data_IF_538432941583
#
_entry.id   IF_538432941583
#
_cell.length_a   1.000
_cell.length_b   1.000
_cell.length_c   1.000
_cell.angle_alpha   90.00
_cell.angle_beta   90.00
_cell.angle_gamma   90.00
#
_symmetry.space_group_name_H-M   'P 1'
#
loop_
_entity.id
_entity.type
_entity.pdbx_description
1 polymer ?
2 non-polymer ?
3 non-polymer ?
4 non-polymer ?
5 water ?
#
# COMPACT_ATOMS: atom_id res chain seq x y z
N UNK A 2 -10.11 11.17 -6.75
CA UNK A 2 -9.18 10.87 -7.83
C UNK A 2 -9.27 9.41 -8.21
N UNK A 3 -8.44 8.99 -9.17
CA UNK A 3 -8.45 7.62 -9.64
C UNK A 3 -7.04 7.23 -10.08
N UNK A 4 -6.54 6.12 -9.54
CA UNK A 4 -5.26 5.55 -9.92
C UNK A 4 -5.50 4.25 -10.67
N UNK A 5 -4.94 4.13 -11.86
CA UNK A 5 -5.18 2.98 -12.72
C UNK A 5 -3.89 2.49 -13.33
N UNK A 6 -3.61 1.20 -13.19
CA UNK A 6 -2.52 0.54 -13.88
C UNK A 6 -3.12 -0.38 -14.95
N UNK A 7 -2.70 -0.20 -16.19
CA UNK A 7 -3.29 -0.92 -17.33
C UNK A 7 -2.26 -1.86 -17.93
N UNK A 8 -2.48 -3.16 -17.76
CA UNK A 8 -1.73 -4.20 -18.45
C UNK A 8 -0.22 -4.04 -18.26
N UNK A 9 0.19 -3.92 -16.99
CA UNK A 9 1.61 -3.80 -16.68
C UNK A 9 2.35 -5.09 -17.01
N UNK A 10 3.62 -4.94 -17.40
CA UNK A 10 4.45 -6.07 -17.77
C UNK A 10 5.89 -5.76 -17.37
N UNK A 11 6.53 -6.72 -16.70
CA UNK A 11 7.90 -6.57 -16.25
C UNK A 11 8.65 -7.88 -16.42
N UNK A 12 9.90 -7.80 -16.84
CA UNK A 12 10.75 -8.96 -17.06
C UNK A 12 12.12 -8.71 -16.46
N UNK A 13 12.70 -9.75 -15.87
CA UNK A 13 14.04 -9.69 -15.28
C UNK A 13 14.90 -10.76 -15.94
N UNK A 14 15.93 -10.33 -16.67
CA UNK A 14 16.92 -11.23 -17.27
C UNK A 14 16.26 -12.26 -18.20
N UNK A 15 15.25 -11.82 -18.95
CA UNK A 15 14.57 -12.66 -19.90
C UNK A 15 13.34 -13.37 -19.37
N UNK A 16 13.20 -13.48 -18.05
CA UNK A 16 12.03 -14.10 -17.45
C UNK A 16 10.97 -13.04 -17.16
N UNK A 17 9.79 -13.21 -17.74
CA UNK A 17 8.70 -12.27 -17.54
C UNK A 17 7.99 -12.62 -16.23
N UNK A 18 8.30 -11.87 -15.18
CA UNK A 18 7.69 -12.11 -13.88
C UNK A 18 6.28 -11.56 -13.78
N UNK A 19 5.92 -10.59 -14.63
CA UNK A 19 4.59 -9.99 -14.65
C UNK A 19 4.17 -9.85 -16.11
N UNK A 20 3.16 -10.61 -16.53
CA UNK A 20 2.70 -10.57 -17.93
C UNK A 20 1.66 -9.49 -18.13
N UNK A 21 0.51 -9.62 -17.48
CA UNK A 21 -0.61 -8.70 -17.68
C UNK A 21 -1.32 -8.55 -16.34
N UNK A 22 -1.04 -7.45 -15.63
CA UNK A 22 -1.67 -7.14 -14.36
C UNK A 22 -2.29 -5.75 -14.46
N UNK A 23 -3.56 -5.64 -14.11
CA UNK A 23 -4.28 -4.38 -14.15
C UNK A 23 -5.03 -4.20 -12.84
N UNK A 24 -5.15 -2.95 -12.40
CA UNK A 24 -5.89 -2.63 -11.19
C UNK A 24 -6.36 -1.18 -11.26
N UNK A 25 -7.28 -0.85 -10.36
CA UNK A 25 -7.88 0.48 -10.29
C UNK A 25 -8.35 0.73 -8.88
N UNK A 26 -7.93 1.86 -8.30
CA UNK A 26 -8.31 2.25 -6.95
C UNK A 26 -8.81 3.69 -6.99
N UNK A 27 -9.97 3.94 -6.39
CA UNK A 27 -10.58 5.25 -6.34
C UNK A 27 -10.51 5.82 -4.93
N UNK A 28 -10.74 7.12 -4.83
CA UNK A 28 -10.78 7.77 -3.53
C UNK A 28 -11.97 7.26 -2.73
N UNK A 29 -11.74 6.92 -1.47
CA UNK A 29 -12.79 6.35 -0.66
C UNK A 29 -12.97 4.86 -0.83
N UNK A 30 -11.97 4.17 -1.37
CA UNK A 30 -12.04 2.74 -1.60
C UNK A 30 -10.84 2.04 -0.98
N UNK A 31 -11.01 0.75 -0.74
CA UNK A 31 -9.94 -0.15 -0.33
C UNK A 31 -9.88 -1.26 -1.37
N UNK A 32 -8.96 -1.14 -2.31
CA UNK A 32 -8.77 -2.14 -3.36
C UNK A 32 -7.61 -3.04 -2.98
N UNK A 33 -7.75 -4.33 -3.25
CA UNK A 33 -6.73 -5.31 -2.91
C UNK A 33 -6.05 -5.88 -4.13
N UNK A 34 -4.78 -6.22 -3.99
CA UNK A 34 -4.01 -6.95 -4.99
C UNK A 34 -3.54 -8.22 -4.32
N UNK A 35 -4.35 -9.27 -4.40
CA UNK A 35 -4.12 -10.50 -3.67
C UNK A 35 -3.56 -11.58 -4.60
N UNK A 36 -2.74 -12.45 -4.02
CA UNK A 36 -2.14 -13.53 -4.78
C UNK A 36 -1.03 -14.20 -4.00
N UNK A 37 -0.63 -15.40 -4.43
CA UNK A 37 0.43 -16.13 -3.74
C UNK A 37 1.76 -15.39 -3.81
N UNK A 38 2.73 -15.91 -3.06
CA UNK A 38 4.07 -15.31 -3.07
C UNK A 38 4.77 -15.60 -4.40
N UNK A 39 5.50 -14.61 -4.89
CA UNK A 39 6.12 -14.69 -6.19
C UNK A 39 5.18 -14.55 -7.36
N UNK A 40 3.95 -14.08 -7.13
CA UNK A 40 2.99 -13.93 -8.20
C UNK A 40 3.21 -12.66 -9.01
N UNK A 41 3.80 -11.62 -8.41
CA UNK A 41 4.05 -10.39 -9.11
C UNK A 41 3.48 -9.17 -8.41
N UNK A 42 3.08 -9.34 -7.16
CA UNK A 42 2.45 -8.25 -6.41
C UNK A 42 3.44 -7.12 -6.17
N UNK A 43 4.57 -7.42 -5.52
CA UNK A 43 5.56 -6.38 -5.22
C UNK A 43 6.09 -5.74 -6.50
N UNK A 44 6.34 -6.54 -7.53
CA UNK A 44 6.80 -5.99 -8.80
C UNK A 44 5.78 -5.03 -9.39
N UNK A 45 4.49 -5.33 -9.22
CA UNK A 45 3.46 -4.42 -9.69
C UNK A 45 3.50 -3.11 -8.91
N UNK A 46 3.72 -3.18 -7.60
CA UNK A 46 3.81 -1.97 -6.79
C UNK A 46 4.98 -1.10 -7.24
N UNK A 47 6.15 -1.73 -7.47
CA UNK A 47 7.32 -0.97 -7.92
C UNK A 47 7.05 -0.26 -9.23
N UNK A 48 6.20 -0.82 -10.09
CA UNK A 48 5.88 -0.17 -11.36
C UNK A 48 4.88 0.96 -11.16
N UNK A 49 3.93 0.79 -10.24
CA UNK A 49 2.96 1.85 -9.97
C UNK A 49 3.64 3.00 -9.23
N UNK A 50 4.43 2.67 -8.20
CA UNK A 50 5.11 3.71 -7.43
C UNK A 50 6.22 4.35 -8.27
N UNK A 51 6.86 3.58 -9.14
CA UNK A 51 7.92 4.09 -9.99
C UNK A 51 9.32 3.67 -9.60
N UNK A 52 9.47 2.68 -8.73
CA UNK A 52 10.81 2.26 -8.29
C UNK A 52 11.57 1.60 -9.44
N UNK A 53 10.92 0.69 -10.15
CA UNK A 53 11.53 0.05 -11.31
C UNK A 53 10.74 0.47 -12.56
N UNK A 54 11.37 0.57 -13.72
CA UNK A 54 10.64 1.00 -14.91
C UNK A 54 9.74 -0.12 -15.45
N UNK A 55 8.79 0.29 -16.27
CA UNK A 55 7.85 -0.64 -16.88
C UNK A 55 8.35 -1.08 -18.25
N UNK A 56 8.11 -2.35 -18.57
CA UNK A 56 8.41 -2.85 -19.90
C UNK A 56 7.24 -2.65 -20.86
N UNK A 57 6.01 -2.81 -20.34
CA UNK A 57 4.81 -2.55 -21.11
C UNK A 57 3.71 -2.15 -20.15
N UNK A 58 2.70 -1.48 -20.68
CA UNK A 58 1.56 -1.03 -19.89
C UNK A 58 1.61 0.46 -19.64
N UNK A 59 0.68 0.91 -18.80
CA UNK A 59 0.55 2.33 -18.48
C UNK A 59 0.16 2.49 -17.02
N UNK A 60 0.64 3.57 -16.41
CA UNK A 60 0.23 3.98 -15.07
C UNK A 60 -0.41 5.35 -15.20
N UNK A 61 -1.69 5.45 -14.88
CA UNK A 61 -2.48 6.65 -15.13
C UNK A 61 -3.16 7.08 -13.83
N UNK A 62 -3.11 8.37 -13.54
CA UNK A 62 -3.86 8.96 -12.44
C UNK A 62 -4.70 10.10 -12.99
N UNK A 63 -6.02 9.96 -12.90
CA UNK A 63 -6.99 10.90 -13.48
C UNK A 63 -6.71 10.98 -14.98
N UNK A 64 -6.48 12.17 -15.54
CA UNK A 64 -6.22 12.33 -16.96
C UNK A 64 -4.73 12.52 -17.25
N UNK A 65 -3.87 11.94 -16.44
CA UNK A 65 -2.41 12.09 -16.59
C UNK A 65 -1.77 10.71 -16.64
N UNK A 66 -1.02 10.45 -17.71
CA UNK A 66 -0.25 9.22 -17.85
C UNK A 66 1.12 9.45 -17.25
N UNK A 67 1.39 8.81 -16.11
CA UNK A 67 2.63 9.04 -15.37
C UNK A 67 3.56 7.85 -15.54
N UNK A 68 3.52 7.22 -16.72
CA UNK A 68 4.29 5.99 -16.92
C UNK A 68 5.79 6.24 -17.01
N UNK A 69 6.20 7.38 -17.57
CA UNK A 69 7.61 7.71 -17.75
C UNK A 69 8.10 8.76 -16.75
N UNK A 70 7.42 8.88 -15.61
CA UNK A 70 7.87 9.83 -14.59
C UNK A 70 8.57 9.10 -13.45
N UNK A 71 9.65 9.67 -12.91
CA UNK A 71 10.37 8.99 -11.83
C UNK A 71 9.60 8.92 -10.53
N UNK A 72 10.20 8.32 -9.51
CA UNK A 72 9.50 8.11 -8.24
C UNK A 72 9.08 9.43 -7.60
N UNK A 73 10.02 10.37 -7.49
CA UNK A 73 9.73 11.63 -6.80
C UNK A 73 8.61 12.42 -7.48
N UNK A 74 8.49 12.29 -8.80
CA UNK A 74 7.43 13.00 -9.52
C UNK A 74 6.06 12.42 -9.19
N UNK A 75 5.94 11.09 -9.22
CA UNK A 75 4.67 10.45 -8.86
C UNK A 75 4.33 10.67 -7.39
N UNK A 76 5.35 10.79 -6.53
CA UNK A 76 5.10 11.08 -5.13
C UNK A 76 4.40 12.42 -4.96
N UNK A 77 4.85 13.43 -5.72
CA UNK A 77 4.25 14.77 -5.67
C UNK A 77 2.92 14.84 -6.39
N UNK A 78 2.47 13.75 -7.03
CA UNK A 78 1.18 13.70 -7.69
C UNK A 78 0.13 12.97 -6.89
N UNK A 79 0.46 12.47 -5.71
CA UNK A 79 -0.52 11.86 -4.81
C UNK A 79 -0.22 10.44 -4.41
N UNK A 80 0.77 9.77 -5.01
CA UNK A 80 1.04 8.37 -4.71
C UNK A 80 1.91 8.26 -3.46
N UNK A 81 1.43 7.51 -2.47
CA UNK A 81 2.22 7.17 -1.31
C UNK A 81 2.44 5.67 -1.27
N UNK A 82 3.57 5.26 -0.69
CA UNK A 82 3.98 3.86 -0.73
C UNK A 82 4.55 3.44 0.61
N UNK A 83 4.25 2.21 0.99
CA UNK A 83 4.82 1.59 2.18
C UNK A 83 5.27 0.17 1.81
N UNK A 84 6.52 -0.18 2.07
CA UNK A 84 7.02 -1.51 1.69
C UNK A 84 6.48 -2.62 2.60
N UNK A 85 6.83 -3.86 2.26
CA UNK A 85 6.48 -4.98 3.13
C UNK A 85 7.45 -5.10 4.29
N UNK A 86 8.73 -4.85 4.03
CA UNK A 86 9.75 -4.96 5.06
C UNK A 86 9.81 -3.66 5.87
N UNK A 87 10.64 -3.67 6.90
CA UNK A 87 10.74 -2.53 7.81
C UNK A 87 11.37 -1.35 7.09
N UNK A 88 10.60 -0.27 6.92
CA UNK A 88 11.08 0.93 6.24
C UNK A 88 11.27 2.11 7.19
N UNK A 89 11.20 1.88 8.50
CA UNK A 89 11.38 2.98 9.45
C UNK A 89 12.86 3.30 9.59
N UNK A 90 13.14 4.52 10.02
CA UNK A 90 14.51 4.95 10.35
C UNK A 90 14.77 4.56 11.79
N UNK A 91 15.50 3.45 11.99
CA UNK A 91 15.63 2.86 13.32
C UNK A 91 16.45 3.71 14.27
N UNK A 92 17.33 4.59 13.76
CA UNK A 92 18.17 5.41 14.60
C UNK A 92 17.60 6.80 14.84
N UNK A 93 16.36 7.04 14.42
CA UNK A 93 15.67 8.31 14.66
C UNK A 93 14.41 8.05 15.47
N UNK A 94 13.99 9.08 16.22
CA UNK A 94 12.78 8.94 17.02
C UNK A 94 11.54 9.03 16.12
N UNK A 95 10.39 8.74 16.72
CA UNK A 95 9.12 8.83 16.00
C UNK A 95 8.87 10.27 15.54
N UNK A 96 9.20 11.24 16.38
CA UNK A 96 9.04 12.63 15.99
C UNK A 96 10.00 13.00 14.86
N UNK A 97 11.24 12.53 14.93
CA UNK A 97 12.20 12.81 13.86
C UNK A 97 11.81 12.08 12.57
N UNK A 98 11.13 10.94 12.68
CA UNK A 98 10.68 10.23 11.49
C UNK A 98 9.56 10.97 10.78
N UNK A 99 8.65 11.58 11.55
CA UNK A 99 7.56 12.31 10.93
C UNK A 99 8.02 13.66 10.39
N UNK A 100 8.83 14.39 11.16
CA UNK A 100 9.39 15.64 10.67
C UNK A 100 10.29 15.43 9.47
N UNK A 101 10.80 14.21 9.27
CA UNK A 101 11.62 13.89 8.12
C UNK A 101 10.88 14.19 6.82
N UNK A 102 9.76 13.49 6.60
CA UNK A 102 9.00 13.66 5.37
C UNK A 102 8.25 14.99 5.35
N UNK A 103 8.00 15.60 6.52
CA UNK A 103 7.37 16.91 6.55
C UNK A 103 8.28 18.00 6.01
N UNK A 104 9.59 17.74 5.92
CA UNK A 104 10.51 18.71 5.33
C UNK A 104 10.26 18.93 3.85
N UNK A 105 9.55 18.00 3.18
CA UNK A 105 9.21 18.20 1.77
C UNK A 105 7.88 18.92 1.60
N UNK A 106 7.12 19.12 2.68
CA UNK A 106 5.86 19.84 2.62
C UNK A 106 6.13 21.34 2.47
N UNK A 107 6.30 21.81 1.24
CA UNK A 107 6.46 23.24 1.02
C UNK A 107 5.17 24.02 1.22
N UNK A 108 4.02 23.33 1.23
CA UNK A 108 2.75 23.98 1.51
C UNK A 108 2.57 24.35 2.97
N UNK A 109 3.50 23.95 3.84
CA UNK A 109 3.45 24.27 5.25
C UNK A 109 4.73 24.99 5.65
N UNK A 110 4.64 25.79 6.72
CA UNK A 110 5.80 26.45 7.28
C UNK A 110 6.36 25.60 8.42
N UNK A 111 7.45 26.09 9.04
CA UNK A 111 8.06 25.36 10.13
C UNK A 111 7.12 25.18 11.32
N UNK A 112 6.11 26.05 11.46
CA UNK A 112 5.15 25.90 12.54
C UNK A 112 4.09 24.85 12.22
N UNK A 113 3.53 24.91 11.00
CA UNK A 113 2.48 23.96 10.62
C UNK A 113 3.03 22.54 10.51
N UNK A 114 4.29 22.38 10.15
CA UNK A 114 4.88 21.04 10.05
C UNK A 114 4.86 20.34 11.40
N UNK A 115 5.36 21.01 12.45
CA UNK A 115 5.33 20.42 13.77
C UNK A 115 3.91 20.31 14.31
N UNK A 116 2.99 21.15 13.83
CA UNK A 116 1.59 21.01 14.19
C UNK A 116 1.03 19.69 13.68
N UNK A 117 1.20 19.43 12.37
CA UNK A 117 0.72 18.17 11.80
C UNK A 117 1.43 16.98 12.41
N UNK A 118 2.69 17.16 12.83
CA UNK A 118 3.40 16.07 13.48
C UNK A 118 2.72 15.63 14.76
N UNK A 119 2.22 16.59 15.55
CA UNK A 119 1.43 16.26 16.73
C UNK A 119 0.08 15.68 16.35
N UNK A 120 -0.52 16.20 15.27
CA UNK A 120 -1.81 15.68 14.81
C UNK A 120 -1.70 14.24 14.34
N UNK A 121 -0.57 13.85 13.76
CA UNK A 121 -0.40 12.49 13.28
C UNK A 121 -0.07 11.52 14.41
N UNK A 122 0.55 12.01 15.49
CA UNK A 122 0.87 11.13 16.61
C UNK A 122 -0.37 10.82 17.47
N UNK A 123 -1.29 11.78 17.59
CA UNK A 123 -2.53 11.51 18.30
C UNK A 123 -3.44 10.60 17.48
N UNK A 124 -3.42 10.73 16.15
CA UNK A 124 -4.33 9.97 15.31
C UNK A 124 -3.96 8.49 15.28
N UNK A 125 -2.67 8.19 15.26
CA UNK A 125 -2.20 6.81 15.17
C UNK A 125 -1.81 6.22 16.52
N UNK A 126 -2.07 6.95 17.61
CA UNK A 126 -1.81 6.47 18.98
C UNK A 126 -0.34 6.14 19.18
N UNK A 127 0.51 7.15 18.94
CA UNK A 127 1.95 7.00 19.12
C UNK A 127 2.51 8.20 19.86
N UNK A 128 1.64 8.91 20.60
CA UNK A 128 2.09 10.06 21.37
C UNK A 128 3.07 9.65 22.46
N UNK A 129 2.86 8.48 23.06
CA UNK A 129 3.72 7.99 24.13
C UNK A 129 5.08 7.53 23.62
N UNK A 130 5.33 7.60 22.32
CA UNK A 130 6.59 7.16 21.73
C UNK A 130 7.27 8.31 20.99
N UNK A 131 6.99 9.54 21.41
CA UNK A 131 7.48 10.71 20.68
C UNK A 131 9.00 10.71 20.59
N UNK A 132 9.68 10.41 21.70
CA UNK A 132 11.13 10.41 21.76
C UNK A 132 11.73 9.01 21.70
N UNK A 133 10.93 7.99 21.42
CA UNK A 133 11.41 6.62 21.35
C UNK A 133 12.09 6.36 20.01
N UNK A 134 13.27 5.75 20.06
CA UNK A 134 13.96 5.37 18.84
C UNK A 134 13.14 4.35 18.06
N UNK A 135 13.29 4.36 16.74
CA UNK A 135 12.58 3.41 15.90
C UNK A 135 13.01 1.98 16.13
N UNK A 136 14.20 1.77 16.68
CA UNK A 136 14.69 0.41 16.92
C UNK A 136 13.96 -0.25 18.09
N UNK A 137 13.48 0.55 19.05
CA UNK A 137 12.83 0.01 20.23
C UNK A 137 11.33 -0.22 20.04
N UNK A 138 10.80 0.10 18.87
CA UNK A 138 9.37 -0.09 18.61
C UNK A 138 9.08 -1.54 18.25
N UNK A 139 7.92 -2.03 18.68
CA UNK A 139 7.50 -3.37 18.30
C UNK A 139 7.03 -3.36 16.85
N UNK A 140 6.61 -4.54 16.37
CA UNK A 140 6.15 -4.65 15.00
C UNK A 140 4.92 -3.80 14.71
N UNK A 141 3.97 -3.78 15.64
CA UNK A 141 2.75 -3.02 15.44
C UNK A 141 2.96 -1.53 15.58
N UNK A 142 3.83 -1.13 16.51
CA UNK A 142 4.12 0.29 16.68
C UNK A 142 4.95 0.83 15.52
N UNK A 143 5.86 0.01 14.99
CA UNK A 143 6.67 0.43 13.86
C UNK A 143 5.80 0.73 12.64
N UNK A 144 4.81 -0.12 12.37
CA UNK A 144 3.95 0.07 11.21
C UNK A 144 3.14 1.35 11.32
N UNK A 145 2.53 1.60 12.47
CA UNK A 145 1.70 2.79 12.64
C UNK A 145 2.50 4.07 12.48
N UNK A 146 3.78 4.05 12.88
CA UNK A 146 4.65 5.18 12.58
C UNK A 146 5.01 5.21 11.10
N UNK A 147 5.21 4.03 10.50
CA UNK A 147 5.52 3.97 9.07
C UNK A 147 4.35 4.49 8.24
N UNK A 148 3.11 4.13 8.63
CA UNK A 148 1.94 4.61 7.90
C UNK A 148 1.78 6.11 8.09
N UNK A 149 1.88 6.57 9.35
CA UNK A 149 1.76 8.00 9.61
C UNK A 149 2.83 8.80 8.89
N UNK A 150 4.02 8.20 8.70
CA UNK A 150 5.07 8.87 7.95
C UNK A 150 4.69 9.04 6.49
N UNK A 151 3.99 8.06 5.93
CA UNK A 151 3.48 8.20 4.56
C UNK A 151 2.38 9.25 4.49
N UNK A 152 1.49 9.28 5.48
CA UNK A 152 0.42 10.27 5.50
C UNK A 152 0.93 11.70 5.66
N UNK A 153 2.14 11.87 6.20
CA UNK A 153 2.67 13.22 6.35
C UNK A 153 2.96 13.87 5.01
N UNK A 154 3.19 13.08 3.96
CA UNK A 154 3.38 13.62 2.62
C UNK A 154 2.08 14.10 1.99
N UNK A 155 0.94 13.91 2.66
CA UNK A 155 -0.38 14.32 2.19
C UNK A 155 -0.69 13.69 0.83
N UNK A 156 -0.73 12.36 0.73
CA UNK A 156 -0.92 11.73 -0.58
C UNK A 156 -2.40 11.59 -0.92
N UNK A 157 -2.65 11.30 -2.20
CA UNK A 157 -3.99 10.96 -2.66
C UNK A 157 -4.26 9.46 -2.60
N UNK A 158 -3.23 8.65 -2.80
CA UNK A 158 -3.33 7.19 -2.76
C UNK A 158 -2.20 6.65 -1.92
N UNK A 159 -2.53 5.79 -0.96
CA UNK A 159 -1.54 5.12 -0.12
C UNK A 159 -1.50 3.65 -0.51
N UNK A 160 -0.31 3.13 -0.77
CA UNK A 160 -0.12 1.77 -1.24
C UNK A 160 0.62 0.98 -0.17
N UNK A 161 -0.04 -0.04 0.38
CA UNK A 161 0.52 -0.86 1.44
C UNK A 161 0.86 -2.24 0.89
N UNK A 162 2.13 -2.59 0.93
CA UNK A 162 2.58 -3.91 0.48
C UNK A 162 2.57 -4.83 1.69
N UNK A 163 1.51 -5.64 1.80
CA UNK A 163 1.34 -6.59 2.89
C UNK A 163 1.54 -5.94 4.27
N UNK A 164 0.69 -4.97 4.63
CA UNK A 164 0.91 -4.25 5.89
C UNK A 164 0.74 -5.13 7.12
N UNK A 165 0.00 -6.21 7.02
CA UNK A 165 -0.23 -7.10 8.15
C UNK A 165 0.91 -8.10 8.37
N UNK A 166 2.05 -7.89 7.71
CA UNK A 166 3.17 -8.81 7.81
C UNK A 166 4.02 -8.47 9.03
N UNK A 167 4.30 -9.47 9.86
CA UNK A 167 5.17 -9.29 11.00
C UNK A 167 4.60 -8.45 12.12
N UNK A 168 3.30 -8.55 12.37
CA UNK A 168 2.65 -7.82 13.44
C UNK A 168 1.73 -8.76 14.20
N UNK A 169 1.56 -8.49 15.50
CA UNK A 169 0.75 -9.33 16.36
C UNK A 169 -0.72 -9.28 15.95
N UNK A 170 -1.50 -10.28 16.35
CA UNK A 170 -2.94 -10.29 15.98
C UNK A 170 -3.74 -9.12 16.55
N UNK A 171 -3.20 -8.39 17.52
CA UNK A 171 -3.86 -7.16 17.99
C UNK A 171 -3.51 -5.97 17.12
N UNK A 172 -2.36 -5.99 16.44
CA UNK A 172 -1.98 -4.88 15.57
C UNK A 172 -2.65 -4.96 14.21
N UNK A 173 -2.98 -6.16 13.73
CA UNK A 173 -3.64 -6.28 12.43
C UNK A 173 -5.04 -5.65 12.49
N UNK A 174 -5.78 -5.92 13.57
CA UNK A 174 -7.08 -5.28 13.73
C UNK A 174 -6.93 -3.80 14.02
N UNK A 175 -5.76 -3.37 14.49
CA UNK A 175 -5.48 -1.96 14.69
C UNK A 175 -5.19 -1.26 13.37
N UNK A 176 -4.39 -1.91 12.52
CA UNK A 176 -4.11 -1.34 11.20
C UNK A 176 -5.34 -1.41 10.30
N UNK A 177 -6.15 -2.47 10.44
CA UNK A 177 -7.37 -2.56 9.65
C UNK A 177 -8.30 -1.39 9.93
N UNK A 178 -8.43 -1.00 11.20
CA UNK A 178 -9.24 0.17 11.52
C UNK A 178 -8.56 1.46 11.08
N UNK A 179 -7.23 1.47 11.03
CA UNK A 179 -6.52 2.62 10.47
C UNK A 179 -6.79 2.74 8.98
N UNK A 180 -6.89 1.59 8.28
CA UNK A 180 -7.16 1.61 6.85
C UNK A 180 -8.57 2.11 6.57
N UNK A 181 -9.55 1.63 7.35
CA UNK A 181 -10.92 2.11 7.16
C UNK A 181 -11.04 3.59 7.50
N UNK A 182 -10.16 4.11 8.35
CA UNK A 182 -10.15 5.54 8.66
C UNK A 182 -9.61 6.34 7.48
N UNK A 183 -8.52 5.89 6.87
CA UNK A 183 -7.96 6.60 5.72
C UNK A 183 -8.95 6.62 4.56
N UNK A 184 -9.70 5.54 4.39
CA UNK A 184 -10.69 5.49 3.31
C UNK A 184 -11.81 6.50 3.53
N UNK A 185 -12.30 6.62 4.77
CA UNK A 185 -13.32 7.61 5.06
C UNK A 185 -12.80 9.03 4.91
N UNK A 186 -11.49 9.22 5.06
CA UNK A 186 -10.88 10.53 4.88
C UNK A 186 -10.68 10.91 3.42
N UNK A 187 -11.07 10.04 2.49
CA UNK A 187 -11.01 10.35 1.07
C UNK A 187 -9.82 9.77 0.33
N UNK A 188 -8.95 9.02 1.00
CA UNK A 188 -7.79 8.44 0.34
C UNK A 188 -8.17 7.14 -0.37
N UNK A 189 -7.40 6.81 -1.40
CA UNK A 189 -7.52 5.53 -2.06
C UNK A 189 -6.46 4.59 -1.52
N UNK A 190 -6.90 3.53 -0.85
CA UNK A 190 -6.01 2.57 -0.21
C UNK A 190 -5.86 1.35 -1.11
N UNK A 191 -4.62 0.91 -1.30
CA UNK A 191 -4.32 -0.28 -2.10
C UNK A 191 -3.40 -1.18 -1.29
N UNK A 192 -3.88 -2.37 -0.95
CA UNK A 192 -3.12 -3.31 -0.13
C UNK A 192 -2.91 -4.60 -0.90
N UNK A 193 -1.81 -5.28 -0.59
CA UNK A 193 -1.51 -6.59 -1.14
C UNK A 193 -1.48 -7.61 0.00
N UNK A 194 -1.71 -8.88 -0.35
CA UNK A 194 -1.69 -9.94 0.64
C UNK A 194 -1.68 -11.28 -0.07
N UNK A 195 -1.14 -12.29 0.61
CA UNK A 195 -1.22 -13.66 0.13
C UNK A 195 -2.40 -14.41 0.73
N UNK A 196 -2.79 -14.05 1.95
CA UNK A 196 -4.00 -14.60 2.56
C UNK A 196 -5.22 -13.96 1.89
N UNK A 197 -5.93 -14.74 1.08
CA UNK A 197 -7.06 -14.19 0.36
C UNK A 197 -8.32 -14.19 1.21
N UNK A 198 -8.49 -15.18 2.09
CA UNK A 198 -9.73 -15.26 2.86
C UNK A 198 -9.84 -14.13 3.87
N UNK A 199 -8.75 -13.80 4.56
CA UNK A 199 -8.81 -12.78 5.61
C UNK A 199 -8.85 -11.37 5.05
N UNK A 200 -8.17 -11.11 3.94
CA UNK A 200 -8.03 -9.76 3.40
C UNK A 200 -9.16 -9.37 2.46
N UNK A 201 -9.75 -10.34 1.75
CA UNK A 201 -10.78 -10.04 0.76
C UNK A 201 -12.00 -9.36 1.38
N UNK A 202 -12.25 -9.56 2.67
CA UNK A 202 -13.47 -9.03 3.29
C UNK A 202 -13.44 -7.51 3.40
N UNK A 203 -12.25 -6.92 3.57
CA UNK A 203 -12.15 -5.46 3.71
C UNK A 203 -12.02 -4.76 2.37
N UNK A 204 -11.97 -5.50 1.26
CA UNK A 204 -11.74 -4.91 -0.05
C UNK A 204 -13.08 -4.64 -0.73
N UNK A 205 -13.31 -3.38 -1.11
CA UNK A 205 -14.46 -3.08 -1.96
C UNK A 205 -14.34 -3.79 -3.29
N UNK A 206 -13.15 -3.80 -3.88
CA UNK A 206 -12.81 -4.61 -5.04
C UNK A 206 -11.42 -5.17 -4.84
N UNK A 207 -11.11 -6.25 -5.56
CA UNK A 207 -9.81 -6.88 -5.47
C UNK A 207 -9.39 -7.37 -6.84
N UNK A 208 -8.09 -7.63 -6.98
CA UNK A 208 -7.50 -8.13 -8.21
C UNK A 208 -6.60 -9.31 -7.87
N UNK A 209 -6.99 -10.51 -8.31
CA UNK A 209 -6.29 -11.74 -7.95
C UNK A 209 -5.24 -12.03 -9.01
N UNK A 210 -3.98 -12.09 -8.60
CA UNK A 210 -2.85 -12.31 -9.49
C UNK A 210 -2.27 -13.69 -9.24
N UNK A 211 -1.83 -14.35 -10.31
CA UNK A 211 -1.22 -15.67 -10.22
C UNK A 211 -0.18 -15.78 -11.32
N UNK A 212 1.09 -15.85 -10.93
CA UNK A 212 2.21 -16.02 -11.86
C UNK A 212 2.26 -14.88 -12.88
N UNK A 213 2.13 -13.65 -12.39
CA UNK A 213 2.18 -12.47 -13.24
C UNK A 213 0.93 -12.20 -14.04
N UNK A 214 -0.06 -13.09 -14.00
CA UNK A 214 -1.32 -12.91 -14.72
C UNK A 214 -2.43 -12.53 -13.74
N UNK A 215 -3.48 -11.93 -14.28
CA UNK A 215 -4.67 -11.56 -13.51
C UNK A 215 -5.75 -12.60 -13.78
N UNK A 216 -6.03 -13.43 -12.77
CA UNK A 216 -6.98 -14.52 -12.96
C UNK A 216 -8.41 -14.16 -12.57
N UNK A 217 -8.60 -13.11 -11.77
CA UNK A 217 -9.93 -12.70 -11.34
C UNK A 217 -9.87 -11.28 -10.82
N UNK A 218 -11.01 -10.60 -10.87
CA UNK A 218 -11.11 -9.22 -10.39
C UNK A 218 -12.58 -8.91 -10.15
N UNK A 219 -12.83 -7.73 -9.62
CA UNK A 219 -14.17 -7.29 -9.25
C UNK A 219 -14.35 -7.27 -7.75
N UNK A 220 -15.59 -7.01 -7.34
CA UNK A 220 -15.93 -7.08 -5.93
C UNK A 220 -15.75 -8.52 -5.45
N UNK A 221 -15.54 -8.72 -4.14
CA UNK A 221 -15.38 -10.09 -3.63
C UNK A 221 -16.49 -11.04 -4.03
N UNK A 222 -17.75 -10.56 -4.05
CA UNK A 222 -18.86 -11.41 -4.46
C UNK A 222 -18.69 -11.89 -5.90
N UNK A 223 -18.25 -11.00 -6.79
CA UNK A 223 -18.01 -11.41 -8.17
C UNK A 223 -16.76 -12.28 -8.29
N UNK A 224 -15.74 -12.02 -7.46
CA UNK A 224 -14.55 -12.85 -7.49
C UNK A 224 -14.86 -14.25 -6.99
N UNK A 225 -15.65 -14.36 -5.93
CA UNK A 225 -15.97 -15.66 -5.35
C UNK A 225 -17.08 -16.36 -6.12
N UNK A 226 -17.23 -16.02 -7.41
CA UNK A 226 -18.00 -16.82 -8.33
C UNK A 226 -17.12 -17.60 -9.29
N UNK A 227 -15.88 -17.17 -9.49
CA UNK A 227 -14.87 -18.00 -10.13
C UNK A 227 -14.67 -19.27 -9.30
N UNK A 228 -14.94 -20.42 -9.91
CA UNK A 228 -14.88 -21.67 -9.16
C UNK A 228 -13.49 -21.91 -8.61
N UNK A 229 -12.44 -21.59 -9.40
CA UNK A 229 -11.08 -21.79 -8.93
C UNK A 229 -10.78 -20.98 -7.69
N UNK A 230 -11.40 -19.81 -7.54
CA UNK A 230 -11.17 -18.98 -6.36
C UNK A 230 -11.98 -19.48 -5.17
N UNK A 231 -13.19 -20.00 -5.42
CA UNK A 231 -14.00 -20.54 -4.34
C UNK A 231 -13.30 -21.72 -3.68
N UNK A 232 -12.65 -22.58 -4.47
CA UNK A 232 -11.99 -23.76 -3.92
C UNK A 232 -10.88 -23.37 -2.96
N UNK A 233 -10.06 -22.38 -3.35
CA UNK A 233 -9.01 -21.91 -2.46
C UNK A 233 -9.61 -21.20 -1.25
N UNK A 234 -10.78 -20.59 -1.41
CA UNK A 234 -11.43 -19.91 -0.31
C UNK A 234 -12.06 -20.89 0.66
N UNK A 235 -12.86 -21.82 0.13
CA UNK A 235 -13.51 -22.82 0.98
C UNK A 235 -12.54 -23.88 1.49
N UNK A 236 -11.41 -24.06 0.82
CA UNK A 236 -10.44 -25.07 1.22
C UNK A 236 -10.44 -26.33 0.36
N UNK A 237 -11.16 -26.34 -0.75
CA UNK A 237 -11.20 -27.53 -1.59
C UNK A 237 -9.92 -27.69 -2.40
N UNK A 238 -9.28 -26.59 -2.79
CA UNK A 238 -8.05 -26.63 -3.56
C UNK A 238 -6.94 -25.93 -2.79
N UNK A 239 -5.71 -26.36 -3.03
CA UNK A 239 -4.55 -25.89 -2.28
C UNK A 239 -3.92 -24.66 -2.91
N UNK A 240 -3.52 -24.76 -4.18
CA UNK A 240 -2.80 -23.70 -4.87
C UNK A 240 -3.76 -22.84 -5.67
N UNK A 241 -3.55 -21.53 -5.61
CA UNK A 241 -4.39 -20.58 -6.33
C UNK A 241 -3.76 -20.14 -7.65
X LIG B 1 5.96 -9.07 -1.88
X LIG C 1 5.24 -11.29 -4.39
X LIG C 1 4.21 -11.35 -5.51
X LIG C 1 5.26 -12.20 -3.21
X LIG C 1 5.71 -9.88 -4.12
X LIG C 1 7.20 -10.47 -6.14
X LIG C 1 6.07 -9.75 -6.81
X LIG C 1 8.49 -9.80 -5.83
X LIG C 1 6.70 -11.75 -5.39
X LIG C 1 7.59 -11.17 -7.77
X LIG C 1 8.64 -11.98 -7.48
X LIG C 1 8.90 -12.88 -8.66
X LIG C 1 9.76 -12.22 -9.59
X LIG C 1 9.72 -14.07 -8.17
X LIG C 1 9.82 -14.99 -9.20
X LIG C 1 11.05 -13.39 -7.92
X LIG C 1 12.13 -14.27 -7.90
X LIG C 1 11.11 -12.53 -9.23
X LIG C 1 11.81 -11.26 -8.98
X LIG C 1 11.34 -10.14 -8.25
X LIG C 1 12.25 -9.14 -8.23
X LIG C 1 13.33 -9.64 -8.96
X LIG C 1 14.57 -9.07 -9.30
X LIG C 1 14.89 -7.80 -8.87
X LIG C 1 15.49 -9.76 -10.05
X LIG C 1 15.08 -11.03 -10.44
X LIG C 1 13.95 -11.70 -10.21
X LIG C 1 13.07 -10.96 -9.44
X LIG D 1 17.89 8.31 7.58
X LIG D 1 19.70 5.48 9.16
X LIG D 1 20.65 5.26 10.18
X LIG D 1 20.91 2.75 9.84
X LIG D 1 22.05 0.54 9.50
X LIG D 1 20.74 -1.61 9.73
X LIG D 1 16.29 11.25 3.93
X LIG D 1 17.02 11.45 5.26
X LIG D 1 18.50 11.20 5.00
X LIG D 1 16.82 12.92 5.71
X LIG D 1 17.11 14.84 4.37
X LIG D 1 17.08 13.09 7.17
X LIG D 1 15.65 14.97 7.83
X LIG D 1 16.22 12.17 7.93
X LIG D 1 16.69 10.76 7.66
X LIG D 1 18.43 9.39 8.28
X LIG D 1 18.31 7.01 7.87
X LIG D 1 19.30 6.82 8.88
X LIG D 1 21.03 1.30 10.39
X LIG D 1 22.09 -0.99 9.81
X LIG D 1 19.73 -0.92 10.61
X LIG D 1 19.63 0.63 10.37
X LIG D 1 22.64 -0.74 11.26
X LIG D 1 21.57 -0.02 12.19
X LIG D 1 20.19 -0.71 12.10
X LIG D 1 21.52 1.31 11.76
X LIG D 1 21.12 6.36 10.92
X LIG D 1 19.83 7.86 9.56
X LIG D 1 19.40 9.19 9.26
X LIG D 1 19.99 10.39 10.01
X LIG D 1 15.08 14.92 9.17
X LIG D 1 20.77 3.90 10.73
X LIG D 1 17.72 13.74 4.98
X LIG D 1 16.94 14.49 7.60
X LIG D 1 15.02 15.46 6.95
X LIG D 1 14.90 12.24 7.38
X LIG D 1 18.02 10.71 7.99
X LIG D 1 19.28 4.48 8.28
X LIG D 1 20.91 2.90 8.67
X LIG D 1 20.79 7.64 10.54
X LIG D 1 21.79 6.20 11.89
X LIG D 1 16.49 10.44 6.21
#
# INVERSE_FOLDING_TARGET
>A
MATLTAKNLAKAYKGRRVVEDVSLTVNSGEIVGLLGPNGAGKTTTFYMVVGIVPRDAGNIIIDDDDISLLPLHARARRGIGYLPQEASIFRRLSVYDNLMAVLQIRDDLSAEQREDRANELMEEFHIEHLRDSMGQSLSGGERRRVEIARALAANPKFILLDEPFAGVDPISVIDIKRIIEHLRDSGLGVLITDHNVRETLAVCERAYIVSQGHLIAHGTPTEILQDEHVKRVYLGEDFRL
>B hetero
1 MG MG
>C hetero
1 ADP PB O1B O2B O3B PA O1A O2A O3A O5' C5' C4' O4' C3' O3' C2' O2' C1' N9 C8 N7 C5 C6 N6 N1 C2 N3 C4
>D hetero
1 CZJ C17 C20 C22 C24 C26 C28 C01 C02 C03 C04 C06 C07 C09 C12 C14 C16 C18 C19 C25 C27 C29 C30 C31 C32 C33 C34 C36 C39 C40 C41 N10 N23 O05 O08 O11 O13 O15 O21 O35 O37 O38 O42
#
